data_IF_247868970789
#
_entry.id   IF_247868970789
#
_cell.length_a   1.000
_cell.length_b   1.000
_cell.length_c   1.000
_cell.angle_alpha   90.00
_cell.angle_beta   90.00
_cell.angle_gamma   90.00
#
_symmetry.space_group_name_H-M   'P 1'
#
loop_
_entity.id
_entity.type
_entity.pdbx_description
1 polymer ?
#
# COMPACT_ATOMS: atom_id res chain seq x y z
N UNK A 1 21.64 -14.18 4.99
CA UNK A 1 20.38 -12.91 4.40
C UNK A 1 21.01 -11.31 4.57
N UNK A 2 21.72 -10.99 5.27
CA UNK A 2 22.09 -9.91 5.34
C UNK A 2 23.61 -8.87 4.49
N UNK A 3 24.29 -9.78 4.24
CA UNK A 3 25.39 -9.40 3.28
C UNK A 3 24.89 -8.91 1.91
N UNK A 4 24.25 -9.33 0.74
CA UNK A 4 23.97 -8.88 -0.26
C UNK A 4 23.06 -7.42 -0.44
N UNK A 5 22.35 -7.53 0.62
CA UNK A 5 21.35 -6.30 1.30
C UNK A 5 22.50 -5.30 1.38
N UNK A 6 23.55 -5.32 1.87
CA UNK A 6 23.96 -4.12 2.69
C UNK A 6 25.15 -3.84 1.48
N UNK A 7 24.77 -4.52 0.72
CA UNK A 7 26.04 -4.08 -0.94
C UNK A 7 25.23 -4.08 -1.63
N UNK A 8 23.64 -4.00 -1.53
CA UNK A 8 22.85 -3.61 -3.11
C UNK A 8 22.13 -2.39 -2.76
N UNK A 9 21.57 -2.39 -1.52
CA UNK A 9 21.29 -0.51 -1.29
C UNK A 9 22.07 0.79 -1.23
N UNK A 10 23.68 0.62 -1.42
CA UNK A 10 24.32 2.11 -1.58
C UNK A 10 24.72 1.82 -2.90
N UNK A 11 24.66 1.03 -3.64
CA UNK A 11 24.95 0.70 -5.32
C UNK A 11 23.79 0.81 -5.66
N UNK A 12 22.37 0.99 -5.32
CA UNK A 12 20.94 1.41 -6.03
C UNK A 12 20.34 3.11 -5.09
N UNK A 13 21.87 3.37 -4.93
CA UNK A 13 21.37 4.76 -4.44
C UNK A 13 20.75 5.37 -3.17
N UNK A 14 20.46 4.22 -2.05
CA UNK A 14 19.19 4.04 -1.08
C UNK A 14 19.84 3.64 0.51
N UNK A 15 21.25 4.72 0.49
CA UNK A 15 22.00 3.65 1.86
C UNK A 15 21.29 3.95 2.91
N UNK A 16 20.48 4.01 3.01
CA UNK A 16 19.48 4.72 4.98
C UNK A 16 18.48 3.57 4.32
N UNK A 17 17.65 2.64 3.27
CA UNK A 17 16.75 2.18 3.19
C UNK A 17 16.89 1.34 3.78
N UNK A 18 15.92 0.52 4.34
CA UNK A 18 15.72 -0.78 5.15
C UNK A 18 15.16 -2.12 4.22
N UNK A 19 14.81 -3.24 4.78
CA UNK A 19 14.42 -4.13 4.50
C UNK A 19 12.73 -4.13 4.78
N UNK A 20 12.42 -3.81 5.95
CA UNK A 20 10.81 -3.30 6.37
C UNK A 20 10.48 -1.81 5.25
N UNK A 21 10.75 -1.28 4.75
CA UNK A 21 10.72 -0.07 3.95
C UNK A 21 10.28 -0.68 2.91
N UNK A 22 10.97 -1.41 2.29
CA UNK A 22 10.32 -2.39 1.26
C UNK A 22 8.86 -2.48 1.60
N UNK A 23 8.57 -3.83 2.46
CA UNK A 23 7.81 -4.57 3.04
C UNK A 23 6.37 -2.69 2.60
N UNK A 24 6.82 -2.05 3.89
CA UNK A 24 5.46 -1.16 3.65
C UNK A 24 5.44 -0.69 2.02
N UNK A 25 6.29 0.16 1.29
CA UNK A 25 6.12 0.66 0.34
C UNK A 25 5.20 -0.47 -0.62
N UNK A 26 5.52 -2.43 -0.58
CA UNK A 26 4.61 -3.05 -1.46
C UNK A 26 3.29 -3.27 -1.11
N UNK A 27 2.81 -3.11 -0.02
CA UNK A 27 2.09 -3.07 1.36
C UNK A 27 1.14 -2.00 1.01
N UNK A 28 1.80 -1.29 1.24
CA UNK A 28 0.88 0.48 0.40
C UNK A 28 0.15 0.80 -0.72
N UNK A 29 1.01 -0.20 -2.06
CA UNK A 29 0.77 -0.38 -3.40
C UNK A 29 -0.50 -1.37 -3.45
N UNK A 30 -0.22 -2.56 -2.99
CA UNK A 30 -1.40 -3.28 -2.89
C UNK A 30 -2.61 -3.09 -2.31
N UNK A 31 -2.82 -2.18 -1.36
CA UNK A 31 -3.93 -1.38 -0.58
C UNK A 31 -4.72 -0.62 -1.34
N UNK A 32 -3.20 0.55 -2.14
CA UNK A 32 -4.44 1.20 -3.05
C UNK A 32 -4.47 1.21 -4.38
N UNK A 33 -4.25 0.10 -4.70
CA UNK A 33 -4.80 -1.01 -5.93
C UNK A 33 -6.12 -1.38 -5.61
N UNK A 34 -6.50 -1.30 -4.18
CA UNK A 34 -8.34 -1.97 -3.58
C UNK A 34 -7.83 -3.46 -3.32
N UNK A 35 -6.39 -4.04 -3.15
CA UNK A 35 -6.84 -5.53 -2.58
C UNK A 35 -7.37 -5.47 -0.88
N UNK A 36 -7.62 -6.68 -0.99
CA UNK A 36 -8.17 -7.17 0.57
C UNK A 36 -7.35 -7.54 0.85
N UNK A 37 -7.41 -7.54 2.70
CA UNK A 37 -6.57 -8.20 3.68
C UNK A 37 -5.75 -9.09 3.04
N UNK A 38 -6.21 -10.13 2.99
CA UNK A 38 -6.18 -11.87 2.88
C UNK A 38 -4.79 -11.76 1.47
N UNK A 39 -5.50 -11.01 0.35
CA UNK A 39 -4.49 -10.44 -0.54
C UNK A 39 -3.23 -10.11 -0.23
N UNK A 40 -3.59 -8.75 0.44
CA UNK A 40 -1.97 -8.02 1.10
C UNK A 40 -1.27 -9.16 2.12
N UNK A 41 -1.80 -9.83 2.73
CA UNK A 41 -1.38 -10.58 3.79
C UNK A 41 -0.70 -12.12 3.19
N UNK A 42 -1.28 -12.41 1.91
CA UNK A 42 -0.27 -13.79 1.31
C UNK A 42 0.71 -12.83 0.26
N UNK A 43 1.15 -11.80 0.10
CA UNK A 43 1.90 -11.10 -1.10
C UNK A 43 2.60 -11.16 -0.21
N UNK A 44 2.58 -10.52 1.50
CA UNK A 44 3.60 -10.25 2.03
C UNK A 44 4.19 -11.60 2.73
N UNK A 45 3.49 -12.64 2.95
CA UNK A 45 4.05 -14.03 3.16
C UNK A 45 4.26 -13.83 4.70
N UNK A 46 2.52 -13.37 5.15
CA UNK A 46 2.46 -13.17 6.91
C UNK A 46 1.74 -14.30 6.89
N UNK A 47 1.46 -14.88 8.34
CA UNK A 47 1.50 -16.28 8.53
C UNK A 47 0.59 -16.07 8.54
N UNK A 48 -0.40 -14.91 9.15
CA UNK A 48 -1.63 -14.10 9.81
C UNK A 48 -2.05 -13.00 9.44
N UNK A 49 -3.43 -12.72 8.95
CA UNK A 49 -3.81 -11.29 8.61
C UNK A 49 -3.77 -10.70 9.82
N UNK A 50 -4.11 -11.07 11.30
CA UNK A 50 -3.93 -9.95 12.31
C UNK A 50 -2.33 -9.23 12.25
N UNK A 51 -1.50 -10.04 11.74
CA UNK A 51 0.06 -9.12 11.53
C UNK A 51 -0.30 -8.23 10.51
N UNK A 52 -0.54 -8.20 9.27
CA UNK A 52 -1.06 -7.43 8.34
C UNK A 52 -2.05 -5.94 9.14
N UNK A 53 -3.22 -6.69 9.59
CA UNK A 53 -3.92 -5.62 10.17
C UNK A 53 -3.34 -4.50 11.69
N UNK A 54 -2.77 -5.50 11.77
CA UNK A 54 -1.77 -4.70 13.10
C UNK A 54 -1.20 -3.46 12.53
N UNK A 55 -0.89 -3.78 11.31
CA UNK A 55 0.33 -2.47 11.11
C UNK A 55 0.08 -1.94 10.00
N UNK A 56 -1.27 -2.23 8.55
CA UNK A 56 -1.36 -1.34 7.90
C UNK A 56 -2.97 -0.91 7.57
N UNK A 57 -3.82 -1.47 8.83
CA UNK A 57 -4.99 -1.05 8.65
C UNK A 57 -5.49 0.10 8.03
N UNK A 58 -4.84 0.89 8.68
CA UNK A 58 -4.84 2.39 8.15
C UNK A 58 -4.73 2.86 7.04
N UNK A 59 -4.03 2.09 5.99
CA UNK A 59 -4.21 2.48 5.15
C UNK A 59 -5.33 2.16 3.94
N UNK A 60 -6.12 1.32 4.64
CA UNK A 60 -7.61 1.21 3.96
C UNK A 60 -8.67 2.30 3.98
N UNK A 61 -8.90 2.08 2.59
CA UNK A 61 -10.20 3.62 2.43
C UNK A 61 -10.75 3.48 3.53
N UNK A 62 -11.57 4.26 4.39
CA UNK A 62 -12.84 3.86 5.24
C UNK A 62 -13.90 3.97 4.40
N UNK A 63 -15.43 3.54 4.75
CA UNK A 63 -16.45 4.10 3.90
C UNK A 63 -16.51 5.58 3.26
N UNK A 64 -16.74 6.55 4.37
CA UNK A 64 -16.33 7.62 4.34
C UNK A 64 -15.57 7.83 3.06
N UNK A 65 -14.64 7.62 2.80
CA UNK A 65 -13.52 8.29 1.72
C UNK A 65 -14.20 7.28 0.69
N UNK A 66 -14.48 5.78 0.54
CA UNK A 66 -15.15 5.58 -0.62
C UNK A 66 -16.39 6.38 -1.08
N UNK A 67 -17.29 6.87 -0.13
CA UNK A 67 -18.70 7.85 -0.81
C UNK A 67 -17.79 9.15 -1.44
N UNK A 68 -17.12 9.85 -0.72
CA UNK A 68 -16.28 10.99 -0.89
C UNK A 68 -16.09 11.01 -2.64
N UNK A 69 -15.19 10.08 -2.81
CA UNK A 69 -14.30 9.34 -4.24
C UNK A 69 -15.29 9.50 -5.31
N UNK A 70 -16.82 8.73 -4.84
CA UNK A 70 -17.72 8.55 -5.99
C UNK A 70 -18.48 9.97 -6.09
N UNK A 71 -18.34 10.92 -4.55
CA UNK A 71 -19.43 12.20 -4.91
C UNK A 71 -18.43 12.66 -6.10
N UNK A 72 -17.22 13.02 -5.88
CA UNK A 72 -16.20 13.67 -7.12
C UNK A 72 -16.47 13.07 -8.16
N UNK A 73 -16.56 11.88 -8.40
CA UNK A 73 -16.71 11.62 -9.84
C UNK A 73 -17.95 12.14 -10.28
N UNK A 74 -19.13 11.96 -9.34
CA UNK A 74 -20.39 12.25 -10.17
C UNK A 74 -20.57 13.91 -10.28
N UNK A 75 -19.43 15.07 -9.91
CA UNK A 75 -19.56 16.12 -9.77
C UNK A 75 -18.96 16.43 -11.05
N UNK A 76 -18.08 15.49 -11.14
CA UNK A 76 -16.92 15.47 -12.38
C UNK A 76 -17.60 15.62 -13.84
N UNK A 77 -18.70 14.28 -13.87
CA UNK A 77 -19.64 14.57 -15.40
C UNK A 77 -20.96 15.32 -15.23
N UNK A 78 -21.38 15.49 -14.25
CA UNK A 78 -21.92 16.78 -14.39
C UNK A 78 -21.09 18.08 -14.80
N UNK A 79 -20.53 18.16 -15.25
CA UNK A 79 -19.91 19.83 -15.44
C UNK A 79 -18.74 19.75 -16.89
N UNK A 80 -19.49 18.76 -17.67
CA UNK A 80 -19.21 19.08 -19.67
C UNK A 80 -20.05 20.31 -19.67
N UNK A 81 -20.13 21.57 -19.92
CA UNK A 81 -20.57 22.77 -21.01
C UNK A 81 -20.52 22.38 -22.16
N UNK A 82 -21.45 22.20 -22.83
CA UNK A 82 -21.81 22.33 -24.04
C UNK A 82 -21.00 23.38 -25.05
#
# INVERSE_FOLDING_TARGET
>A
MGYLWRKARPAAGLPTLRMHDLRHFYASGLIAAGCDVVTVQRALGHASATVTLSTYAHLWPSAEDRTRGRGDEHARRGARPG
#
